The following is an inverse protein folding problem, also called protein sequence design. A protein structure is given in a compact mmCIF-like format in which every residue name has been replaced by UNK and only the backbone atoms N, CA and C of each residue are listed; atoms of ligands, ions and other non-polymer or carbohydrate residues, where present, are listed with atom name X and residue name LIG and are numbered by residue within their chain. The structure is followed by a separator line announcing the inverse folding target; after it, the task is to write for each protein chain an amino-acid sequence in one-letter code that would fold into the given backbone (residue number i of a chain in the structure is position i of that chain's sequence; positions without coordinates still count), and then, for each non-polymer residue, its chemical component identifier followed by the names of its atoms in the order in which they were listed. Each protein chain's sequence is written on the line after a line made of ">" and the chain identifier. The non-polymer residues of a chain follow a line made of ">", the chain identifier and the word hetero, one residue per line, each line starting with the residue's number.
data_IF_969037436234
#
_entry.id   IF_969037436234
#
_cell.length_a   1.000
_cell.length_b   1.000
_cell.length_c   1.000
_cell.angle_alpha   90.00
_cell.angle_beta   90.00
_cell.angle_gamma   90.00
#
_symmetry.space_group_name_H-M   'P 1'
#
loop_
_entity.id
_entity.type
_entity.pdbx_description
1 polymer ?
#
# COMPACT_ATOMS: atom_id res chain seq x y z
N UNK A 1 -36.87 16.17 32.54
CA UNK A 1 -35.47 17.12 32.73
C UNK A 1 -34.77 18.11 33.75
N UNK A 2 -35.30 16.97 34.58
CA UNK A 2 -34.30 17.45 35.81
C UNK A 2 -32.60 17.52 35.93
N UNK A 3 -32.31 16.67 35.23
CA UNK A 3 -30.77 16.48 34.62
C UNK A 3 -30.09 16.93 33.11
N UNK A 4 -31.24 17.12 32.84
CA UNK A 4 -30.52 17.33 31.10
C UNK A 4 -31.80 18.91 30.48
N UNK A 5 -31.96 19.77 30.92
CA UNK A 5 -32.83 21.21 31.48
C UNK A 5 -31.80 22.42 31.59
N UNK A 6 -32.27 23.72 31.88
CA UNK A 6 -32.03 24.69 32.07
C UNK A 6 -31.14 24.94 33.09
N UNK A 7 -31.50 24.38 34.04
CA UNK A 7 -30.23 24.34 35.21
C UNK A 7 -29.46 23.63 35.40
N UNK A 8 -29.28 22.28 35.05
CA UNK A 8 -28.34 21.43 34.63
C UNK A 8 -28.24 20.73 33.44
N UNK A 9 -27.03 20.41 32.80
CA UNK A 9 -27.10 19.92 31.56
C UNK A 9 -26.07 18.84 31.60
N UNK A 10 -26.34 17.81 32.16
CA UNK A 10 -25.30 16.80 32.33
C UNK A 10 -25.18 16.16 30.60
N UNK A 11 -24.22 15.77 30.57
CA UNK A 11 -23.15 15.46 29.05
C UNK A 11 -23.43 15.88 27.81
N UNK A 12 -23.69 17.70 28.69
CA UNK A 12 -23.82 18.53 27.58
C UNK A 12 -25.20 18.74 26.53
N UNK A 13 -25.73 17.62 27.13
CA UNK A 13 -27.58 17.15 26.44
C UNK A 13 -28.45 18.23 27.61
N UNK A 14 -29.35 19.14 26.47
CA UNK A 14 -30.30 19.94 26.77
C UNK A 14 -31.01 18.90 26.10
N UNK A 15 -32.54 18.61 26.74
CA UNK A 15 -33.88 17.91 26.22
C UNK A 15 -35.13 19.13 26.22
N UNK A 16 -35.27 20.36 26.98
CA UNK A 16 -36.60 20.97 27.01
C UNK A 16 -36.24 21.75 26.01
N UNK A 17 -35.07 22.18 25.23
CA UNK A 17 -35.46 22.95 24.10
C UNK A 17 -34.90 22.31 22.67
N UNK A 18 -34.56 21.00 22.89
CA UNK A 18 -33.75 19.78 21.79
C UNK A 18 -35.39 20.28 20.64
N UNK A 19 -35.00 20.66 19.61
CA UNK A 19 -35.43 20.65 18.37
C UNK A 19 -36.31 19.19 18.39
N UNK A 20 -37.53 18.96 17.94
CA UNK A 20 -38.61 18.02 17.74
C UNK A 20 -38.98 17.90 16.23
N UNK A 21 -38.26 18.69 15.32
CA UNK A 21 -38.13 18.85 13.74
C UNK A 21 -37.08 17.82 13.74
N UNK A 22 -37.56 16.36 13.13
CA UNK A 22 -36.54 15.27 13.09
C UNK A 22 -36.25 15.24 11.44
N UNK A 23 -36.68 15.64 10.96
CA UNK A 23 -36.50 15.95 9.35
C UNK A 23 -35.38 16.92 8.75
N UNK A 24 -35.91 17.90 9.19
CA UNK A 24 -34.32 18.80 9.13
C UNK A 24 -33.53 19.38 10.25
N UNK A 25 -33.43 19.48 11.78
CA UNK A 25 -32.95 19.28 12.40
C UNK A 25 -31.64 17.92 12.86
N UNK A 26 -31.06 17.41 12.05
CA UNK A 26 -30.35 16.04 12.06
C UNK A 26 -29.94 15.61 13.41
N UNK A 27 -29.21 17.16 13.90
CA UNK A 27 -28.29 17.08 15.20
C UNK A 27 -29.45 16.57 16.63
N UNK A 28 -30.74 17.24 16.44
CA UNK A 28 -31.43 16.93 16.88
C UNK A 28 -31.51 15.80 17.31
N UNK A 29 -32.08 15.17 15.68
CA UNK A 29 -32.77 13.84 15.99
C UNK A 29 -31.19 12.49 16.65
N UNK A 30 -30.20 13.39 16.13
CA UNK A 30 -29.27 12.15 16.68
C UNK A 30 -29.33 11.91 18.38
N UNK A 31 -29.29 13.14 18.59
CA UNK A 31 -29.55 13.48 20.55
C UNK A 31 -30.86 12.62 20.96
N UNK A 32 -32.18 12.27 19.90
CA UNK A 32 -32.98 12.24 20.24
C UNK A 32 -32.58 10.04 20.42
N UNK A 33 -31.93 10.14 19.47
CA UNK A 33 -31.88 8.75 18.96
C UNK A 33 -31.28 8.07 20.51
N UNK A 34 -30.30 8.87 20.66
CA UNK A 34 -29.03 8.28 21.55
C UNK A 34 -30.02 8.71 23.01
N UNK A 35 -31.07 9.06 23.06
CA UNK A 35 -31.48 9.35 24.63
C UNK A 35 -32.38 8.18 24.26
N UNK A 36 -33.03 7.74 24.07
CA UNK A 36 -33.99 6.47 23.18
C UNK A 36 -33.26 5.15 23.79
N UNK A 37 -32.31 5.01 23.45
CA UNK A 37 -30.83 4.01 23.35
C UNK A 37 -30.61 4.03 24.62
N UNK A 38 -30.21 5.23 25.57
CA UNK A 38 -29.98 5.30 26.76
C UNK A 38 -31.00 4.88 27.64
N UNK A 39 -32.10 5.13 27.54
CA UNK A 39 -33.22 4.70 28.39
C UNK A 39 -33.90 3.48 27.96
N UNK A 40 -33.48 2.64 26.58
CA UNK A 40 -33.69 1.18 26.54
C UNK A 40 -32.77 0.18 27.36
N UNK A 41 -31.65 0.69 27.19
CA UNK A 41 -30.58 -0.11 27.87
C UNK A 41 -30.42 0.30 29.49
N UNK A 42 -31.29 0.80 29.67
CA UNK A 42 -31.95 1.29 31.37
C UNK A 42 -30.28 2.29 32.24
N UNK A 43 -29.77 2.63 31.47
CA UNK A 43 -28.66 3.52 31.86
C UNK A 43 -29.52 5.08 31.87
N UNK A 44 -30.61 5.20 31.08
CA UNK A 44 -31.03 6.70 31.85
C UNK A 44 -32.27 6.15 32.62
N UNK A 45 -32.86 6.86 33.54
CA UNK A 45 -32.36 7.58 34.05
C UNK A 45 -31.21 6.79 35.17
N UNK A 46 -29.87 7.42 35.53
CA UNK A 46 -28.85 6.67 36.13
C UNK A 46 -29.04 6.12 37.60
N UNK A 47 -28.18 5.04 38.16
CA UNK A 47 -28.50 4.18 39.57
C UNK A 47 -28.80 5.54 40.35
N UNK A 48 -29.48 5.56 41.38
CA UNK A 48 -30.07 6.29 42.69
C UNK A 48 -31.00 7.85 42.16
N UNK A 49 -31.42 7.82 41.09
CA UNK A 49 -32.37 8.51 40.37
C UNK A 49 -34.01 7.68 40.59
N UNK A 50 -34.72 8.20 40.65
CA UNK A 50 -36.18 8.29 40.50
C UNK A 50 -36.30 6.88 39.22
N UNK A 51 -36.21 5.99 38.68
CA UNK A 51 -36.83 5.11 37.75
C UNK A 51 -37.96 5.28 37.00
N UNK A 52 -37.82 5.63 35.78
CA UNK A 52 -38.94 5.32 34.81
C UNK A 52 -40.03 4.39 35.53
N UNK A 53 -41.25 4.64 35.12
CA UNK A 53 -42.21 3.34 35.25
C UNK A 53 -42.44 2.94 33.96
N UNK A 54 -42.33 1.64 33.59
CA UNK A 54 -42.61 0.89 32.45
C UNK A 54 -43.54 1.19 31.06
N UNK A 55 -44.36 2.05 31.84
CA UNK A 55 -45.40 3.07 30.90
C UNK A 55 -44.78 4.17 30.48
N UNK A 56 -43.80 4.80 31.33
CA UNK A 56 -43.58 5.96 30.74
C UNK A 56 -42.06 6.02 30.07
N UNK A 57 -41.13 4.81 30.29
CA UNK A 57 -40.68 4.30 29.27
C UNK A 57 -40.62 4.30 27.88
N UNK A 58 -42.09 3.52 27.77
CA UNK A 58 -42.39 2.97 26.54
C UNK A 58 -42.97 4.02 26.04
N UNK A 59 -43.90 4.80 26.54
CA UNK A 59 -44.39 5.90 25.98
C UNK A 59 -43.25 6.61 25.33
N UNK A 60 -42.19 7.32 26.15
CA UNK A 60 -41.32 8.34 25.51
C UNK A 60 -40.34 7.39 24.42
N UNK A 61 -40.02 6.14 24.36
CA UNK A 61 -39.54 5.23 23.58
C UNK A 61 -40.05 5.20 22.15
N UNK A 62 -41.46 4.89 22.14
CA UNK A 62 -42.31 4.96 20.96
C UNK A 62 -42.51 6.14 20.37
N UNK A 63 -42.91 7.35 21.14
CA UNK A 63 -42.82 8.26 20.43
C UNK A 63 -41.73 9.05 19.76
N UNK A 64 -40.21 8.70 20.54
CA UNK A 64 -38.89 8.99 20.00
C UNK A 64 -38.76 7.62 18.65
N UNK A 65 -38.75 6.65 18.59
CA UNK A 65 -38.72 5.64 17.24
C UNK A 65 -39.85 6.22 16.42
N UNK A 66 -40.81 6.77 16.26
CA UNK A 66 -41.86 6.55 15.49
C UNK A 66 -41.98 8.23 15.09
N UNK A 67 -41.12 9.18 15.74
CA UNK A 67 -40.98 10.17 15.11
C UNK A 67 -39.99 10.41 14.20
N UNK A 68 -38.70 9.34 14.53
CA UNK A 68 -37.70 9.31 13.75
C UNK A 68 -37.89 8.64 12.66
N UNK A 69 -38.59 7.11 12.34
CA UNK A 69 -38.78 6.53 11.54
C UNK A 69 -39.65 7.25 10.61
N UNK A 70 -40.81 8.37 10.73
CA UNK A 70 -41.16 8.88 9.90
C UNK A 70 -40.52 9.95 9.32
N UNK A 71 -39.70 10.42 9.85
CA UNK A 71 -38.77 10.87 9.24
C UNK A 71 -37.98 10.51 8.08
N UNK A 72 -37.44 9.58 8.00
CA UNK A 72 -36.45 8.53 7.56
C UNK A 72 -37.31 7.91 6.45
N UNK A 73 -38.48 7.86 6.80
CA UNK A 73 -39.50 7.40 5.73
C UNK A 73 -40.00 8.48 4.86
N UNK A 74 -39.75 10.02 5.23
CA UNK A 74 -39.90 10.97 4.25
C UNK A 74 -38.66 11.69 3.56
N UNK A 75 -37.24 11.28 3.58
CA UNK A 75 -36.49 11.34 3.87
C UNK A 75 -35.97 10.32 2.40
N UNK A 76 -36.56 9.03 3.05
CA UNK A 76 -36.30 8.18 1.05
C UNK A 76 -37.56 8.39 0.42
N UNK A 77 -38.58 9.45 0.65
CA UNK A 77 -39.66 9.79 -0.18
C UNK A 77 -38.76 11.29 -1.45
N UNK A 78 -38.16 12.14 -0.65
CA UNK A 78 -36.84 12.72 -1.14
C UNK A 78 -36.36 11.72 -2.30
N UNK A 79 -36.07 12.36 -3.32
CA UNK A 79 -35.13 11.23 -4.16
C UNK A 79 -33.37 11.87 -3.51
N UNK A 80 -33.18 10.73 -3.06
CA UNK A 80 -31.94 11.19 -1.94
C UNK A 80 -30.81 11.47 -3.63
N UNK A 81 -30.33 11.68 -4.11
CA UNK A 81 -29.37 11.93 -4.94
C UNK A 81 -28.10 11.38 -4.77
N UNK A 82 -27.85 10.04 -5.31
CA UNK A 82 -26.54 9.71 -5.26
C UNK A 82 -25.90 10.56 -5.42
N UNK A 83 -24.95 10.55 -4.51
CA UNK A 83 -23.93 12.10 -4.44
C UNK A 83 -22.92 10.78 -5.63
N UNK A 84 -22.28 11.44 -6.26
CA UNK A 84 -21.64 10.55 -7.56
C UNK A 84 -19.83 11.04 -6.54
N UNK A 85 -19.26 10.06 -6.14
CA UNK A 85 -18.11 10.30 -5.42
C UNK A 85 -16.65 10.01 -6.15
N UNK A 86 -15.81 10.51 -6.52
CA UNK A 86 -14.55 10.02 -6.47
C UNK A 86 -14.11 8.41 -5.61
N UNK A 87 -13.66 7.87 -5.94
CA UNK A 87 -13.01 6.67 -5.07
C UNK A 87 -11.79 7.58 -4.22
N UNK A 88 -11.64 7.21 -2.44
CA UNK A 88 -10.30 7.51 -1.85
C UNK A 88 -9.49 7.10 -2.57
N UNK A 89 -8.16 7.42 -1.88
CA UNK A 89 -6.76 7.00 -2.06
C UNK A 89 -6.95 5.62 -2.40
N UNK A 90 -7.41 5.09 -0.78
CA UNK A 90 -7.04 3.32 -0.59
C UNK A 90 -7.94 2.74 -1.99
N UNK A 91 -9.04 2.78 -2.29
CA UNK A 91 -10.55 2.58 -3.14
C UNK A 91 -9.94 2.52 -4.19
N UNK A 92 -8.87 3.80 -5.08
CA UNK A 92 -8.45 3.73 -6.10
C UNK A 92 -7.12 2.66 -6.52
N UNK A 93 -6.28 2.97 -5.20
CA UNK A 93 -4.98 1.67 -5.18
C UNK A 93 -5.68 0.45 -5.70
N UNK A 94 -6.33 0.02 -4.35
CA UNK A 94 -7.12 -1.30 -4.73
C UNK A 94 -8.01 -1.70 -5.71
N UNK A 95 -8.58 -0.52 -6.40
CA UNK A 95 -9.25 -0.76 -7.79
C UNK A 95 -8.25 -0.91 -8.86
N UNK A 96 -7.28 0.07 -8.93
CA UNK A 96 -6.24 -0.03 -9.94
C UNK A 96 -5.26 -1.35 -10.35
N UNK A 97 -5.05 -1.99 -8.99
CA UNK A 97 -4.27 -3.54 -9.30
C UNK A 97 -5.15 -4.62 -9.24
N UNK A 98 -6.79 -4.42 -8.73
CA UNK A 98 -7.56 -5.49 -9.69
C UNK A 98 -7.70 -5.31 -10.70
N UNK A 99 -8.01 -4.45 -11.29
CA UNK A 99 -8.28 -3.71 -12.63
C UNK A 99 -7.38 -4.49 -14.02
N UNK A 100 -5.79 -4.21 -13.29
CA UNK A 100 -4.98 -3.69 -14.29
C UNK A 100 -4.05 -5.09 -13.68
N UNK A 101 -4.37 -5.92 -12.76
CA UNK A 101 -3.18 -7.19 -12.11
C UNK A 101 -1.47 -6.32 -12.05
N UNK A 102 -2.00 -5.48 -12.25
CA UNK A 102 0.17 -4.64 -11.71
C UNK A 102 0.05 -4.13 -10.64
N UNK A 103 1.00 -4.42 -9.58
CA UNK A 103 1.22 -4.11 -7.90
C UNK A 103 2.16 -2.86 -8.26
N UNK A 104 1.29 -1.76 -8.56
CA UNK A 104 2.53 -0.71 -8.38
C UNK A 104 1.82 0.77 -7.35
N UNK A 105 2.49 1.54 -7.62
CA UNK A 105 1.97 2.83 -6.01
C UNK A 105 1.11 3.65 -6.72
N UNK A 106 -0.43 3.23 -7.57
CA UNK A 106 -1.13 4.17 -7.70
C UNK A 106 -1.47 5.74 -7.40
N UNK A 107 -1.22 5.72 -5.84
CA UNK A 107 -1.41 7.13 -5.13
C UNK A 107 -0.31 7.90 -4.52
N UNK A 108 0.66 7.91 -5.47
CA UNK A 108 2.28 8.55 -5.38
C UNK A 108 1.60 9.42 -5.95
N UNK A 109 1.85 10.74 -5.46
CA UNK A 109 1.79 12.60 -5.95
C UNK A 109 0.04 12.87 -5.74
N UNK A 110 -0.57 11.78 -5.29
CA UNK A 110 -2.42 12.37 -4.54
C UNK A 110 -2.31 12.81 -3.49
N UNK A 111 -2.89 14.13 -3.50
CA UNK A 111 -3.55 14.88 -2.15
C UNK A 111 -3.77 13.72 -1.23
N UNK A 112 -4.21 13.91 -0.30
CA UNK A 112 -4.57 13.31 1.14
C UNK A 112 -6.08 13.43 0.80
N UNK A 113 -7.14 12.14 0.93
CA UNK A 113 -8.36 12.84 1.13
C UNK A 113 -8.60 13.46 2.36
N UNK A 114 -9.37 14.09 1.96
CA UNK A 114 -10.07 15.05 3.46
C UNK A 114 -11.10 14.62 4.03
N UNK A 115 -10.78 14.44 5.83
CA UNK A 115 -11.91 14.30 6.81
C UNK A 115 -13.04 14.70 6.76
N UNK A 116 -14.19 13.98 6.18
CA UNK A 116 -15.67 14.79 6.62
C UNK A 116 -15.63 15.37 7.91
N UNK A 117 -16.61 16.11 8.21
CA UNK A 117 -17.12 16.26 9.32
C UNK A 117 -17.28 15.13 10.25
N UNK A 118 -17.93 13.86 9.43
CA UNK A 118 -18.42 12.20 10.31
C UNK A 118 -17.18 11.61 10.39
N UNK A 119 -15.61 12.56 10.13
CA UNK A 119 -14.53 11.41 10.26
C UNK A 119 -13.69 10.49 9.71
N UNK A 120 -15.01 10.63 8.37
CA UNK A 120 -14.74 9.00 7.38
C UNK A 120 -13.65 10.06 6.16
N UNK A 121 -12.87 8.98 5.32
CA UNK A 121 -12.51 9.13 4.61
C UNK A 121 -13.26 9.16 3.02
N UNK A 122 -14.71 8.58 3.03
CA UNK A 122 -15.47 8.41 2.03
C UNK A 122 -16.35 9.19 1.83
N UNK A 123 -16.69 9.94 2.70
CA UNK A 123 -18.01 10.75 2.37
C UNK A 123 -17.93 11.52 0.55
N UNK A 124 -18.87 11.17 0.23
CA UNK A 124 -18.92 11.54 -0.99
C UNK A 124 -19.22 13.32 -1.25
N UNK A 125 -19.57 14.39 0.03
CA UNK A 125 -19.37 15.85 0.11
C UNK A 125 -18.10 16.49 0.09
N UNK A 126 -17.17 15.49 0.63
CA UNK A 126 -15.84 15.65 0.88
C UNK A 126 -14.89 15.42 -0.48
N UNK A 127 -15.59 14.66 -0.79
CA UNK A 127 -14.32 13.64 -2.16
C UNK A 127 -14.71 14.50 -3.61
N UNK A 128 -14.35 15.71 -3.73
CA UNK A 128 -14.30 16.64 -4.89
C UNK A 128 -13.31 15.77 -5.95
N UNK A 129 -13.54 15.89 -7.39
CA UNK A 129 -12.57 15.94 -8.34
C UNK A 129 -11.73 17.11 -8.47
N UNK A 130 -10.79 17.68 -8.68
CA UNK A 130 -9.77 18.62 -9.60
C UNK A 130 -8.99 18.36 -10.52
N UNK A 131 -8.85 18.89 -11.39
CA UNK A 131 -7.94 18.83 -12.93
C UNK A 131 -6.88 18.38 -12.47
N UNK A 132 -6.11 18.54 -11.67
CA UNK A 132 -4.98 18.24 -10.94
C UNK A 132 -4.46 16.74 -10.78
N UNK A 133 -5.89 15.82 -9.89
CA UNK A 133 -6.16 14.34 -9.82
C UNK A 133 -6.79 13.80 -11.16
N UNK A 134 -7.49 14.67 -12.06
CA UNK A 134 -7.61 13.98 -13.41
C UNK A 134 -6.30 14.02 -13.80
N UNK A 135 -5.06 15.00 -14.08
CA UNK A 135 -3.96 14.84 -14.45
C UNK A 135 -2.96 13.23 -14.21
N UNK A 136 -3.40 13.13 -12.92
CA UNK A 136 -2.68 12.30 -12.04
C UNK A 136 -3.20 10.86 -12.51
N UNK A 137 -4.28 10.90 -12.62
CA UNK A 137 -5.16 9.33 -13.18
C UNK A 137 -4.42 8.95 -14.59
N UNK A 138 -4.40 10.22 -15.16
CA UNK A 138 -4.26 9.75 -16.81
C UNK A 138 -2.63 9.42 -17.22
N UNK A 139 -1.86 10.33 -16.00
CA UNK A 139 -0.74 9.95 -16.16
C UNK A 139 -0.02 8.62 -15.51
N UNK A 140 -0.99 8.31 -14.31
CA UNK A 140 -0.79 6.80 -13.83
C UNK A 140 -1.17 6.06 -14.74
N UNK A 141 -2.13 5.69 -15.23
CA UNK A 141 -2.92 4.95 -16.16
C UNK A 141 -1.98 4.59 -17.61
N UNK A 142 -1.68 5.87 -17.73
CA UNK A 142 -0.41 5.49 -19.28
C UNK A 142 0.67 5.02 -18.82
N UNK A 143 1.54 5.39 -17.66
CA UNK A 143 2.29 4.66 -17.15
C UNK A 143 2.11 2.87 -17.07
N UNK A 144 1.11 2.63 -16.05
CA UNK A 144 0.71 1.59 -16.27
C UNK A 144 -0.15 0.81 -17.31
N UNK A 145 -0.27 1.20 -18.40
CA UNK A 145 -0.49 0.43 -19.76
C UNK A 145 0.85 0.18 -20.24
N UNK A 146 1.85 1.08 -20.05
CA UNK A 146 2.92 1.08 -20.75
C UNK A 146 4.01 -0.18 -20.08
N UNK A 147 4.03 -0.21 -19.21
CA UNK A 147 4.21 -1.71 -18.03
C UNK A 147 3.38 -3.19 -18.56
N UNK A 148 2.11 -2.89 -19.17
CA UNK A 148 1.13 -3.60 -19.19
C UNK A 148 1.56 -4.43 -20.49
N UNK A 149 1.15 -3.25 -21.52
CA UNK A 149 0.80 -3.95 -23.22
C UNK A 149 2.44 -4.35 -23.93
N UNK A 150 2.28 -5.42 -24.00
CA UNK A 150 4.09 -5.57 -24.38
C UNK A 150 3.53 -6.37 -26.06
N UNK A 151 3.75 -5.62 -27.27
CA UNK A 151 3.82 -6.10 -28.50
C UNK A 151 4.97 -6.46 -28.97
N UNK A 152 6.30 -6.09 -28.43
CA UNK A 152 7.70 -6.61 -28.84
C UNK A 152 7.94 -7.87 -28.92
N UNK A 153 8.93 -8.49 -29.50
CA UNK A 153 9.80 -9.60 -29.00
C UNK A 153 10.25 -9.80 -27.64
N UNK A 154 10.28 -10.80 -27.02
CA UNK A 154 10.23 -10.93 -25.94
C UNK A 154 11.64 -10.89 -25.61
N UNK A 155 11.97 -9.84 -24.58
CA UNK A 155 13.43 -9.42 -24.47
C UNK A 155 14.38 -10.43 -23.99
N UNK A 156 15.82 -10.63 -24.40
CA UNK A 156 16.70 -10.90 -23.61
C UNK A 156 16.98 -11.23 -21.85
N UNK A 157 16.67 -12.50 -21.62
CA UNK A 157 16.91 -12.49 -19.93
C UNK A 157 18.71 -12.48 -19.62
N UNK A 158 18.94 -11.55 -18.53
CA UNK A 158 20.51 -11.57 -18.08
C UNK A 158 20.20 -11.65 -16.59
N UNK A 159 21.14 -12.67 -16.18
CA UNK A 159 21.33 -12.90 -14.35
C UNK A 159 22.31 -12.07 -14.21
N UNK A 160 22.58 -11.37 -12.97
CA UNK A 160 23.74 -10.83 -12.30
C UNK A 160 23.52 -11.24 -11.29
N UNK A 161 24.85 -11.45 -10.76
CA UNK A 161 24.87 -11.73 -9.13
C UNK A 161 24.99 -10.90 -8.76
N UNK A 162 24.16 -11.02 -7.16
CA UNK A 162 24.59 -9.33 -6.49
C UNK A 162 25.70 -9.51 -5.51
N UNK A 163 26.78 -9.28 -5.70
CA UNK A 163 28.38 -8.85 -4.78
C UNK A 163 27.31 -7.84 -3.40
N UNK A 164 28.11 -8.64 -2.64
CA UNK A 164 27.98 -8.51 -1.04
C UNK A 164 29.62 -7.66 -1.20
N UNK A 165 29.38 -6.45 -0.24
CA UNK A 165 30.34 -5.70 -0.05
C UNK A 165 30.76 -5.53 1.32
N UNK A 166 32.05 -6.49 1.57
CA UNK A 166 32.76 -6.13 3.08
C UNK A 166 32.67 -5.36 3.64
N UNK A 167 32.52 -4.05 3.44
CA UNK A 167 32.72 -2.39 3.70
C UNK A 167 31.29 -2.13 4.03
N UNK A 168 30.43 -2.56 3.71
CA UNK A 168 29.32 -1.68 3.88
C UNK A 168 28.02 -2.62 5.38
N UNK A 169 28.24 -3.54 5.78
CA UNK A 169 27.59 -3.81 6.72
C UNK A 169 28.03 -2.49 7.92
N UNK A 170 27.26 -1.83 7.97
CA UNK A 170 27.13 -0.89 8.90
C UNK A 170 26.35 -0.92 9.81
N UNK A 171 26.83 -1.34 10.96
CA UNK A 171 26.11 -1.91 12.40
C UNK A 171 27.46 -2.25 12.80
N UNK A 172 26.77 -1.72 14.81
CA UNK A 172 27.44 -2.80 15.84
C UNK A 172 27.31 -4.09 14.97
N UNK A 173 28.61 -4.66 15.21
CA UNK A 173 28.76 -6.49 14.77
C UNK A 173 28.66 -6.82 13.50
N UNK A 174 29.12 -6.11 12.52
CA UNK A 174 29.19 -6.50 10.79
C UNK A 174 30.06 -7.64 10.77
N UNK A 175 31.06 -8.25 11.50
CA UNK A 175 31.86 -9.08 11.61
C UNK A 175 31.26 -10.70 11.84
N UNK A 176 30.52 -10.44 12.95
CA UNK A 176 29.73 -11.86 13.89
C UNK A 176 28.53 -12.95 12.94
N UNK A 177 28.92 -11.92 11.64
CA UNK A 177 27.31 -12.22 10.85
C UNK A 177 27.70 -12.63 9.64
N UNK A 178 28.68 -12.89 9.30
CA UNK A 178 29.70 -13.15 7.55
C UNK A 178 29.94 -14.58 8.28
N UNK A 179 29.16 -15.87 8.29
CA UNK A 179 29.38 -17.35 8.44
C UNK A 179 29.60 -18.00 6.73
N UNK A 180 30.41 -18.74 6.83
CA UNK A 180 30.84 -19.70 6.23
C UNK A 180 29.22 -20.47 5.01
N UNK A 181 28.47 -20.18 5.91
CA UNK A 181 27.19 -20.55 5.62
C UNK A 181 26.13 -19.36 5.34
N UNK A 182 26.30 -18.34 4.98
CA UNK A 182 26.09 -16.83 4.86
C UNK A 182 25.61 -15.87 5.42
N UNK A 183 24.73 -14.96 5.22
CA UNK A 183 24.29 -13.69 6.14
C UNK A 183 23.48 -13.67 7.05
N UNK A 184 23.48 -13.35 8.10
CA UNK A 184 22.60 -13.65 9.38
C UNK A 184 21.90 -12.28 9.57
N UNK A 185 20.62 -11.82 9.11
CA UNK A 185 19.65 -10.93 9.02
C UNK A 185 18.71 -10.82 10.97
N UNK A 186 19.35 -10.66 11.97
CA UNK A 186 18.63 -10.42 13.25
C UNK A 186 18.01 -9.05 13.29
N UNK A 187 17.39 -8.54 14.42
CA UNK A 187 16.56 -7.39 14.48
C UNK A 187 17.17 -6.11 14.09
N UNK A 188 18.67 -5.96 13.97
CA UNK A 188 19.16 -4.58 14.00
C UNK A 188 20.07 -4.31 12.95
N UNK A 189 20.57 -5.40 11.90
CA UNK A 189 21.35 -5.55 10.96
C UNK A 189 20.69 -5.72 9.76
N UNK A 190 21.53 -5.06 8.35
CA UNK A 190 21.01 -5.32 7.55
C UNK A 190 22.07 -5.61 6.07
N UNK A 191 21.59 -6.78 5.23
CA UNK A 191 22.47 -6.78 4.21
C UNK A 191 22.02 -6.05 3.47
N UNK A 192 23.08 -5.54 2.16
CA UNK A 192 23.71 -4.66 1.21
C UNK A 192 24.63 -5.14 0.24
N UNK A 193 24.36 -5.67 -0.85
CA UNK A 193 24.86 -5.49 -2.28
C UNK A 193 24.62 -5.14 -3.02
N UNK A 194 25.58 -4.93 -4.01
CA UNK A 194 25.25 -3.99 -5.33
C UNK A 194 26.14 -4.82 -6.55
N UNK A 195 25.40 -4.43 -7.64
CA UNK A 195 25.10 -5.05 -9.03
C UNK A 195 25.57 -3.90 -10.09
N UNK A 196 26.18 -4.77 -11.49
CA UNK A 196 26.40 -3.81 -12.73
C UNK A 196 25.20 -3.66 -13.16
N UNK A 197 25.38 -2.24 -13.98
CA UNK A 197 24.07 -2.30 -15.61
C UNK A 197 22.94 -2.81 -14.67
N UNK A 198 22.21 -2.10 -13.79
CA UNK A 198 20.50 -2.33 -13.47
C UNK A 198 19.54 -1.96 -14.82
N UNK A 199 18.97 -2.36 -14.95
CA UNK A 199 17.88 -2.36 -15.73
C UNK A 199 17.28 -1.02 -15.82
N UNK A 200 16.95 -0.14 -17.15
CA UNK A 200 16.32 1.23 -16.96
C UNK A 200 14.83 1.00 -17.29
N UNK A 201 14.23 -0.22 -17.85
CA UNK A 201 13.15 -0.31 -18.22
C UNK A 201 12.74 -2.29 -18.03
N UNK A 202 11.47 -2.80 -18.05
CA UNK A 202 11.27 -4.21 -18.13
C UNK A 202 10.75 -4.60 -16.47
N UNK A 203 10.98 -6.01 -16.81
CA UNK A 203 10.29 -6.59 -15.58
C UNK A 203 11.86 -7.48 -15.12
N UNK A 204 12.07 -7.37 -13.74
CA UNK A 204 12.82 -8.01 -13.04
C UNK A 204 12.73 -8.45 -11.85
N UNK A 205 13.44 -9.87 -11.99
CA UNK A 205 13.21 -10.76 -10.65
C UNK A 205 14.11 -10.85 -9.93
N UNK A 206 14.36 -10.76 -8.18
CA UNK A 206 15.29 -10.99 -7.42
C UNK A 206 14.86 -12.16 -6.93
N UNK A 207 15.81 -13.42 -6.88
CA UNK A 207 16.33 -14.52 -6.46
C UNK A 207 16.84 -14.60 -5.15
N UNK A 208 16.46 -15.14 -4.04
CA UNK A 208 17.02 -14.98 -3.24
C UNK A 208 17.19 -16.38 -2.05
N UNK A 209 18.45 -16.76 -2.38
CA UNK A 209 18.46 -18.62 -1.59
C UNK A 209 18.51 -18.07 -0.37
N UNK A 210 17.74 -18.36 0.64
CA UNK A 210 17.37 -17.99 2.11
C UNK A 210 16.41 -19.27 3.27
N UNK A 211 16.96 -18.89 4.35
CA UNK A 211 16.57 -20.07 5.32
C UNK A 211 16.35 -19.04 6.20
N UNK A 212 15.19 -19.68 7.19
CA UNK A 212 14.85 -18.42 8.38
C UNK A 212 15.83 -19.80 9.71
N UNK A 213 16.11 -19.13 10.49
CA UNK A 213 17.09 -19.69 12.62
C UNK A 213 16.08 -19.56 13.25
N UNK A 214 15.04 -20.12 13.22
CA UNK A 214 13.69 -19.91 14.68
C UNK A 214 13.70 -20.92 15.35
N UNK A 215 13.54 -20.57 16.90
CA UNK A 215 12.61 -21.50 17.97
C UNK A 215 11.75 -21.96 17.18
N UNK A 216 11.47 -23.27 17.72
CA UNK A 216 10.21 -23.78 17.61
C UNK A 216 8.62 -22.72 18.01
N UNK A 217 7.24 -22.24 17.86
CA UNK A 217 6.24 -21.78 18.23
C UNK A 217 6.63 -20.12 18.13
N UNK A 218 8.14 -19.72 17.45
CA UNK A 218 8.40 -18.30 17.09
C UNK A 218 7.34 -18.10 15.60
N UNK A 219 7.55 -16.57 15.08
CA UNK A 219 6.45 -16.33 14.11
C UNK A 219 7.94 -16.37 12.82
N UNK A 220 7.37 -16.66 11.69
CA UNK A 220 8.77 -16.51 10.63
C UNK A 220 8.49 -15.49 10.53
N UNK A 221 10.33 -14.87 10.26
CA UNK A 221 10.94 -13.85 10.09
C UNK A 221 10.19 -13.22 8.54
N UNK A 222 10.14 -11.72 8.62
CA UNK A 222 9.56 -11.31 7.28
C UNK A 222 10.99 -10.61 6.70
N UNK A 223 11.54 -10.98 4.74
CA UNK A 223 12.32 -9.69 4.97
C UNK A 223 11.58 -8.75 4.03
N UNK A 224 12.40 -7.61 4.69
CA UNK A 224 11.99 -6.31 4.06
C UNK A 224 13.02 -5.59 2.66
N UNK A 225 12.94 -5.84 1.75
CA UNK A 225 13.98 -5.35 0.96
C UNK A 225 13.34 -3.97 -0.05
N UNK A 226 14.61 -2.96 0.05
CA UNK A 226 14.65 -1.89 -0.74
C UNK A 226 15.94 -2.22 -2.36
N UNK A 227 15.53 -1.59 -3.06
CA UNK A 227 16.42 -1.54 -4.22
C UNK A 227 15.93 0.16 -4.99
N UNK A 228 17.30 -0.02 -5.37
CA UNK A 228 17.94 2.00 -5.86
C UNK A 228 18.85 1.89 -6.83
N UNK A 229 19.82 2.70 -6.79
CA UNK A 229 21.01 3.11 -7.31
C UNK A 229 22.11 3.49 -6.76
N UNK A 230 23.29 3.38 -7.59
CA UNK A 230 24.73 4.04 -6.67
C UNK A 230 25.46 4.39 -7.56
N UNK A 231 26.09 5.79 -7.54
CA UNK A 231 27.08 6.28 -8.48
C UNK A 231 28.32 6.34 -8.11
N UNK A 232 29.16 5.51 -8.14
CA UNK A 232 30.65 5.71 -7.97
C UNK A 232 31.23 7.44 -7.88
N UNK A 233 31.55 7.73 -6.86
CA UNK A 233 31.98 8.72 -6.77
C UNK A 233 30.76 9.76 -6.12
N UNK A 234 29.80 9.76 -6.13
CA UNK A 234 28.19 10.72 -5.24
C UNK A 234 27.64 9.44 -4.98
N UNK A 235 27.54 9.46 -3.75
CA UNK A 235 26.69 8.95 -2.57
C UNK A 235 24.83 9.42 -2.76
N UNK A 236 24.09 9.07 -4.27
CA UNK A 236 23.26 8.86 -4.54
C UNK A 236 22.34 7.81 -4.24
N UNK A 237 21.45 7.58 -3.48
CA UNK A 237 20.81 6.40 -2.36
C UNK A 237 19.39 6.40 -2.79
N UNK A 238 19.03 6.35 -4.20
CA UNK A 238 17.92 6.68 -4.18
C UNK A 238 17.42 5.04 -3.64
N UNK A 239 16.31 5.01 -3.34
CA UNK A 239 15.81 3.36 -2.87
C UNK A 239 14.04 3.38 -2.77
N UNK A 240 13.54 2.24 -3.40
CA UNK A 240 12.21 2.42 -2.96
C UNK A 240 12.22 1.07 -2.70
N UNK A 241 10.73 0.59 -2.21
CA UNK A 241 10.14 -0.15 -0.84
C UNK A 241 10.37 -1.47 -2.66
N UNK A 242 10.47 -2.26 -1.97
CA UNK A 242 10.31 -4.03 -2.32
C UNK A 242 9.08 -4.83 -1.86
N UNK A 243 8.54 -5.28 -2.48
CA UNK A 243 7.46 -6.23 -2.11
C UNK A 243 8.36 -7.10 -0.33
N UNK A 244 7.10 -7.36 0.76
CA UNK A 244 7.88 -8.09 1.98
C UNK A 244 8.01 -9.56 1.38
N UNK A 245 8.46 -10.38 2.16
CA UNK A 245 8.20 -11.64 1.98
C UNK A 245 8.94 -12.81 3.18
N UNK A 246 8.16 -13.48 3.33
CA UNK A 246 8.22 -14.41 5.12
C UNK A 246 9.32 -15.62 4.86
N UNK A 247 10.15 -15.91 5.64
CA UNK A 247 11.23 -16.85 5.07
C UNK A 247 10.16 -18.08 6.01
N UNK A 248 9.10 -18.57 5.62
CA UNK A 248 8.92 -20.12 5.98
C UNK A 248 9.69 -20.91 6.24
N UNK A 249 10.40 -21.17 5.94
CA UNK A 249 11.38 -22.50 6.08
C UNK A 249 12.80 -22.07 6.64
N UNK A 250 12.90 -23.34 7.86
CA UNK A 250 14.37 -23.64 7.97
C UNK A 250 15.69 -24.41 7.02
N UNK A 251 15.28 -24.74 6.15
CA UNK A 251 16.06 -25.34 4.95
C UNK A 251 16.14 -24.42 4.04
N UNK A 252 17.05 -23.84 3.14
CA UNK A 252 17.48 -23.14 2.26
C UNK A 252 16.43 -23.55 0.98
N UNK A 253 15.87 -22.74 0.42
CA UNK A 253 15.04 -22.28 -0.29
C UNK A 253 14.78 -20.85 -1.28
N UNK A 254 14.91 -20.86 -2.48
CA UNK A 254 14.75 -19.58 -3.44
C UNK A 254 13.55 -19.17 -3.26
N UNK A 255 13.55 -17.81 -3.10
CA UNK A 255 12.40 -16.84 -2.31
C UNK A 255 12.31 -15.69 -3.63
N UNK A 256 11.02 -15.48 -4.37
CA UNK A 256 11.42 -14.36 -5.42
C UNK A 256 10.58 -13.27 -5.32
N UNK A 257 11.25 -12.18 -5.56
CA UNK A 257 10.76 -11.06 -5.58
C UNK A 257 10.71 -10.23 -7.13
N UNK A 258 9.54 -10.23 -7.78
CA UNK A 258 9.74 -9.38 -9.16
C UNK A 258 8.98 -7.99 -8.96
N UNK A 259 9.58 -7.17 -9.86
CA UNK A 259 9.43 -5.92 -10.10
C UNK A 259 9.55 -5.30 -11.50
N UNK A 260 9.31 -3.84 -11.73
CA UNK A 260 9.78 -3.71 -12.81
C UNK A 260 10.29 -2.16 -12.78
N UNK A 261 11.46 -1.94 -13.44
CA UNK A 261 12.38 -1.04 -13.26
C UNK A 261 12.18 0.48 -13.70
N UNK A 262 10.92 0.63 -13.92
CA UNK A 262 10.16 1.88 -14.11
C UNK A 262 9.40 2.70 -13.05
N UNK A 263 9.38 1.35 -12.28
CA UNK A 263 8.72 1.59 -10.60
C UNK A 263 9.69 2.40 -9.72
N UNK A 264 11.22 2.47 -10.25
CA UNK A 264 12.21 2.93 -9.51
C UNK A 264 13.11 3.92 -10.26
N UNK A 265 12.37 4.80 -11.09
CA UNK A 265 13.17 5.99 -11.91
C UNK A 265 14.18 6.17 -11.75
N UNK A 266 15.65 6.11 -12.88
CA UNK A 266 16.96 6.27 -12.79
C UNK A 266 17.00 7.85 -12.94
N UNK A 267 17.03 9.01 -12.27
CA UNK A 267 16.89 10.09 -12.42
C UNK A 267 17.86 10.91 -12.08
N UNK A 268 19.28 9.74 -12.82
CA UNK A 268 21.02 9.94 -13.62
C UNK A 268 20.75 10.85 -14.83
N UNK A 269 20.39 11.72 -15.37
CA UNK A 269 20.63 12.39 -16.38
C UNK A 269 22.12 12.61 -16.56
N UNK A 270 22.85 12.33 -17.53
CA UNK A 270 24.45 12.47 -18.29
C UNK A 270 25.58 11.99 -17.09
N UNK A 271 25.09 10.85 -16.63
CA UNK A 271 25.27 9.59 -15.76
C UNK A 271 26.33 8.85 -16.87
N UNK A 272 27.53 8.25 -17.34
CA UNK A 272 27.64 7.15 -18.02
C UNK A 272 26.82 5.78 -17.32
N UNK A 273 26.03 4.97 -18.40
CA UNK A 273 25.55 3.68 -17.70
C UNK A 273 27.00 2.61 -16.78
N UNK A 274 27.84 2.64 -16.90
CA UNK A 274 28.71 1.90 -16.80
C UNK A 274 29.57 2.32 -15.12
N UNK A 275 29.21 3.93 -14.81
CA UNK A 275 29.14 3.70 -13.75
C UNK A 275 28.04 4.07 -12.42
N UNK A 276 27.01 3.01 -13.29
CA UNK A 276 25.39 3.28 -12.54
C UNK A 276 25.83 1.85 -11.58
N UNK A 277 25.42 1.54 -10.29
CA UNK A 277 25.28 0.16 -10.01
C UNK A 277 23.52 -0.10 -9.96
N UNK A 278 23.37 -1.02 -9.36
CA UNK A 278 22.19 -1.48 -8.86
C UNK A 278 22.46 -1.61 -7.38
N UNK A 279 21.36 -1.14 -6.63
CA UNK A 279 22.05 -1.54 -5.19
C UNK A 279 20.44 -2.11 -4.23
N UNK A 280 21.06 -3.42 -3.69
CA UNK A 280 19.91 -4.45 -2.93
C UNK A 280 19.98 -3.75 -1.27
N UNK A 281 18.96 -3.46 -0.64
CA UNK A 281 19.52 -4.12 0.86
C UNK A 281 18.21 -4.36 1.79
N UNK A 282 18.32 -5.46 2.13
CA UNK A 282 17.45 -6.63 3.23
C UNK A 282 17.75 -6.59 4.48
N UNK A 283 16.76 -6.42 4.93
CA UNK A 283 16.39 -6.22 6.54
C UNK A 283 15.49 -7.51 6.87
N UNK A 284 15.15 -7.80 8.26
CA UNK A 284 14.63 -8.73 8.48
C UNK A 284 13.22 -7.58 9.58
N UNK A 285 12.24 -7.63 9.02
CA UNK A 285 11.25 -6.71 9.33
C UNK A 285 10.28 -7.30 10.57
N UNK A 286 10.50 -8.46 11.13
CA UNK A 286 9.52 -9.00 12.02
C UNK A 286 9.32 -7.94 13.50
N UNK A 287 8.40 -8.07 13.70
CA UNK A 287 7.87 -7.06 14.67
C UNK A 287 7.55 -8.13 15.91
N UNK A 288 7.89 -8.32 16.66
CA UNK A 288 7.40 -9.22 17.86
C UNK A 288 6.74 -8.44 19.23
N UNK A 289 6.61 -7.47 19.07
CA UNK A 289 6.40 -6.34 19.68
C UNK A 289 7.51 -6.21 21.01
N UNK A 290 8.80 -6.65 21.36
CA UNK A 290 9.47 -6.59 22.37
C UNK A 290 10.79 -5.29 21.67
N UNK A 291 10.82 -4.41 22.91
CA UNK A 291 11.54 -3.44 22.44
C UNK A 291 13.06 -3.80 21.72
N UNK A 292 13.67 -3.16 21.31
CA UNK A 292 14.93 -3.46 21.14
C UNK A 292 15.97 -3.25 22.42
N UNK A 293 17.14 -4.15 21.90
CA UNK A 293 17.79 -4.24 23.38
C UNK A 293 18.87 -3.21 23.69
N UNK A 294 19.42 -2.69 24.99
CA UNK A 294 19.70 -1.67 24.96
C UNK A 294 21.58 -1.67 24.22
N UNK A 295 21.80 -1.08 24.35
CA UNK A 295 22.75 -0.45 23.73
C UNK A 295 24.06 -0.86 24.54
N UNK A 296 24.72 -1.86 24.42
CA UNK A 296 26.44 -1.92 24.96
C UNK A 296 27.37 -0.99 24.16
N UNK A 297 28.53 -0.79 25.52
CA UNK A 297 29.33 -0.24 24.84
C UNK A 297 30.81 -0.87 24.66
N UNK A 298 31.73 -1.03 23.53
CA UNK A 298 32.88 -1.84 24.20
C UNK A 298 33.97 -0.72 23.53
N UNK A 299 35.32 -0.64 24.65
CA UNK A 299 36.56 0.18 24.45
C UNK A 299 37.42 -0.89 23.65
N UNK A 300 38.16 -0.45 22.61
CA UNK A 300 38.77 -1.21 21.97
C UNK A 300 40.14 -0.24 22.03
N UNK A 301 41.21 -1.30 22.43
CA UNK A 301 42.71 -0.18 22.36
C UNK A 301 43.57 -0.30 21.01
N UNK A 302 43.39 0.49 20.83
CA UNK A 302 44.32 0.55 19.28
C UNK A 302 45.83 1.66 19.79
N UNK A 303 46.53 1.23 19.49
CA UNK A 303 48.34 1.47 19.49
C UNK A 303 48.20 2.17 17.65
N UNK A 304 48.80 3.45 17.84
CA UNK A 304 49.01 4.33 16.62
C UNK A 304 50.49 3.58 16.29
N UNK A 305 50.89 4.71 14.89
CA UNK A 305 52.45 3.60 14.47
C UNK A 305 53.33 4.75 15.63
N UNK A 306 53.04 5.51 16.63
CA UNK A 306 54.24 6.27 17.59
C UNK A 306 53.71 5.35 18.42
N UNK A 307 52.60 3.94 18.62
CA UNK A 307 53.03 3.28 20.06
C UNK A 307 52.11 4.33 21.25
N UNK A 308 51.34 5.66 20.82
CA UNK A 308 50.31 5.89 21.40
C UNK A 308 48.88 5.44 21.90
N UNK A 309 48.78 4.75 23.10
CA UNK A 309 47.37 4.14 22.93
C UNK A 309 45.60 5.07 22.88
N UNK A 310 45.50 4.71 21.71
CA UNK A 310 43.86 4.99 21.55
C UNK A 310 42.83 4.20 22.09
N UNK A 311 41.91 5.11 22.61
CA UNK A 311 40.63 4.27 23.19
C UNK A 311 39.56 4.53 22.22
N UNK A 312 39.02 3.83 21.46
CA UNK A 312 37.99 4.08 20.71
C UNK A 312 36.46 3.12 21.27
N UNK A 313 35.17 3.62 21.67
CA UNK A 313 34.62 3.43 22.35
C UNK A 313 33.44 3.08 21.02
N UNK A 314 32.78 2.18 21.01
CA UNK A 314 32.37 1.55 20.07
C UNK A 314 30.58 1.28 20.88
N UNK A 315 29.53 2.04 20.75
CA UNK A 315 28.07 1.24 20.94
C UNK A 315 27.49 0.21 20.09
N UNK A 316 26.73 -1.08 20.89
CA UNK A 316 26.45 -2.07 19.99
C UNK A 316 25.28 -2.76 20.97
N UNK A 317 24.20 -3.49 19.94
CA UNK A 317 23.39 -4.24 20.44
C UNK A 317 23.87 -5.77 20.38
N UNK A 318 23.40 -5.76 21.84
CA UNK A 318 23.79 -7.19 21.78
C UNK A 318 22.73 -8.13 21.16
N UNK A 319 23.15 -9.82 20.68
CA UNK A 319 22.82 -10.60 20.03
C UNK A 319 21.13 -10.95 20.78
N UNK A 320 19.96 -10.64 20.11
CA UNK A 320 18.74 -10.92 20.48
C UNK A 320 18.70 -12.72 20.35
N UNK A 321 19.23 -14.00 21.11
CA UNK A 321 19.08 -15.29 20.40
C UNK A 321 17.91 -15.58 20.53
N UNK A 322 16.73 -15.05 21.07
CA UNK A 322 15.62 -15.60 20.82
C UNK A 322 14.57 -15.26 19.57
N UNK A 323 15.33 -13.86 18.95
CA UNK A 323 14.79 -13.35 18.29
C UNK A 323 15.03 -14.46 16.10
N UNK A 324 14.13 -14.17 15.36
CA UNK A 324 14.24 -15.03 14.58
C UNK A 324 14.73 -14.24 13.74
N UNK A 325 16.52 -15.33 13.12
CA UNK A 325 16.55 -14.78 11.71
C UNK A 325 16.28 -15.31 10.72
N UNK A 326 17.17 -14.44 9.23
CA UNK A 326 17.16 -14.98 8.51
C UNK A 326 18.54 -15.23 8.12
N UNK A 327 19.05 -15.92 7.79
CA UNK A 327 20.29 -16.40 6.37
C UNK A 327 20.26 -16.75 5.18
N UNK A 328 20.63 -15.63 4.71
CA UNK A 328 20.50 -15.15 3.39
C UNK A 328 21.96 -15.54 2.48
N UNK A 329 22.09 -16.35 1.85
CA UNK A 329 23.11 -17.59 1.35
C UNK A 329 23.45 -16.93 -0.48
N UNK A 330 22.71 -16.60 -0.96
CA UNK A 330 22.81 -15.74 -2.06
C UNK A 330 21.83 -15.24 -2.41
N UNK A 331 21.79 -14.08 -3.49
CA UNK A 331 21.18 -12.91 -4.05
C UNK A 331 21.43 -12.77 -5.47
N UNK A 332 20.54 -13.08 -6.44
CA UNK A 332 20.73 -12.85 -7.89
C UNK A 332 19.53 -11.62 -8.62
N UNK A 333 20.43 -11.27 -9.29
CA UNK A 333 19.14 -10.13 -9.95
C UNK A 333 18.64 -10.06 -11.20
N UNK A 334 17.53 -10.45 -11.79
CA UNK A 334 17.50 -11.32 -13.28
C UNK A 334 16.52 -10.13 -14.21
N UNK A 335 16.89 -9.60 -14.51
CA UNK A 335 16.53 -8.44 -15.90
C UNK A 335 15.79 -9.47 -16.97
N UNK A 336 14.54 -8.87 -17.26
CA UNK A 336 13.39 -9.12 -18.34
C UNK A 336 13.39 -10.84 -18.33
N UNK A 337 13.11 -10.77 -17.10
CA UNK A 337 12.48 -12.16 -16.49
C UNK A 337 11.23 -12.38 -16.35
N UNK A 338 11.09 -13.18 -17.60
CA UNK A 338 9.33 -13.30 -18.26
C UNK A 338 9.42 -15.25 -18.21
N UNK A 339 8.88 -15.92 -17.53
CA UNK A 339 8.00 -16.74 -17.49
C UNK A 339 7.45 -17.31 -18.83
N UNK A 340 7.06 -16.05 -18.85
CA UNK A 340 5.81 -16.27 -20.85
C UNK A 340 5.29 -15.37 -21.20
N UNK A 341 5.81 -15.20 -22.53
CA UNK A 341 5.46 -13.75 -23.22
C UNK A 341 4.60 -14.28 -24.16
N UNK A 342 3.39 -12.91 -24.40
CA UNK A 342 3.81 -11.76 -23.32
C UNK A 342 3.18 -11.97 -21.82
N UNK A 343 3.49 -11.07 -20.98
CA UNK A 343 3.25 -11.48 -19.41
C UNK A 343 1.57 -11.69 -19.02
N UNK A 344 2.41 -12.24 -17.89
CA UNK A 344 0.53 -12.10 -17.17
C UNK A 344 -0.50 -10.83 -17.29
N UNK A 345 0.66 -10.28 -16.76
CA UNK A 345 -0.41 -9.00 -17.01
C UNK A 345 -0.93 -8.32 -17.71
N UNK A 346 0.23 -8.70 -18.85
CA UNK A 346 -1.08 -8.25 -20.27
C UNK A 346 -1.96 -8.98 -20.57
N UNK A 347 -2.10 -10.31 -20.35
CA UNK A 347 -2.85 -11.57 -21.08
C UNK A 347 -4.09 -11.14 -20.26
N UNK A 348 -4.52 -11.01 -19.20
CA UNK A 348 -5.16 -10.55 -18.01
C UNK A 348 -6.44 -9.14 -19.01
N UNK A 349 -5.71 -8.50 -19.82
CA UNK A 349 -6.59 -7.63 -20.89
C UNK A 349 -6.69 -7.92 -22.33
N UNK A 350 -5.39 -8.58 -22.73
CA UNK A 350 -5.25 -9.35 -24.10
C UNK A 350 -5.02 -10.54 -24.15
N UNK A 351 -6.39 -11.95 -24.13
CA UNK A 351 -5.78 -12.57 -24.80
C UNK A 351 -5.14 -13.31 -25.66
N UNK A 352 -3.91 -14.89 -24.92
CA UNK A 352 -3.05 -14.93 -26.02
C UNK A 352 -3.48 -15.75 -27.62
N UNK A 353 -4.89 -15.51 -27.39
CA UNK A 353 -5.19 -16.00 -29.28
C UNK A 353 -5.88 -14.53 -29.60
N UNK A 354 -5.85 -13.47 -29.29
CA UNK A 354 -6.82 -12.37 -29.70
C UNK A 354 -5.63 -11.39 -29.87
N UNK A 355 -6.33 -11.01 -31.65
CA UNK A 355 -5.14 -10.54 -32.81
C UNK A 355 -6.13 -8.94 -32.74
N UNK A 356 -5.51 -7.86 -32.03
CA UNK A 356 -5.66 -6.35 -31.75
C UNK A 356 -6.01 -5.68 -33.14
N UNK A 357 -5.46 -6.57 -34.06
CA UNK A 357 -5.37 -5.76 -35.73
C UNK A 357 -6.84 -6.66 -36.31
N UNK A 358 -7.46 -7.38 -36.04
CA UNK A 358 -8.79 -7.88 -36.11
C UNK A 358 -9.78 -6.33 -35.32
N UNK A 359 -10.84 -6.17 -35.70
CA UNK A 359 -11.50 -4.75 -35.38
C UNK A 359 -12.50 -5.65 -34.81
N UNK A 360 -13.19 -6.91 -34.70
CA UNK A 360 -14.02 -7.37 -33.93
C UNK A 360 -13.68 -7.88 -32.77
N UNK A 361 -12.27 -8.46 -32.73
CA UNK A 361 -11.48 -8.64 -31.76
C UNK A 361 -11.18 -7.99 -30.70
N UNK A 362 -10.83 -6.64 -31.69
CA UNK A 362 -10.03 -5.73 -30.55
C UNK A 362 -11.26 -4.92 -29.67
N UNK A 363 -12.59 -4.58 -30.73
CA UNK A 363 -13.97 -4.40 -30.09
C UNK A 363 -14.27 -5.24 -28.72
N UNK A 364 -14.18 -6.65 -28.92
CA UNK A 364 -14.40 -7.44 -28.24
C UNK A 364 -13.38 -7.17 -26.58
N UNK A 365 -12.30 -7.06 -26.64
CA UNK A 365 -11.14 -6.98 -25.82
C UNK A 365 -11.50 -5.22 -25.62
N UNK A 366 -12.04 -4.16 -26.13
CA UNK A 366 -12.57 -3.20 -25.01
C UNK A 366 -13.79 -2.84 -24.66
N UNK A 367 -14.53 -3.62 -25.23
CA UNK A 367 -15.83 -4.57 -24.32
C UNK A 367 -15.62 -4.87 -23.00
N UNK A 368 -15.01 -5.67 -23.41
CA UNK A 368 -14.73 -6.84 -21.85
C UNK A 368 -13.89 -5.65 -20.56
N UNK A 369 -13.06 -5.07 -21.22
CA UNK A 369 -12.23 -4.05 -20.70
C UNK A 369 -12.83 -2.65 -19.88
N UNK A 370 -13.67 -2.14 -20.58
CA UNK A 370 -15.08 -1.29 -20.18
C UNK A 370 -15.35 -1.66 -19.03
N UNK A 371 -16.02 -3.12 -19.21
CA UNK A 371 -17.04 -3.50 -18.74
C UNK A 371 -16.37 -3.86 -16.62
N UNK A 372 -15.53 -4.27 -16.96
CA UNK A 372 -14.63 -4.25 -15.70
C UNK A 372 -14.29 -2.78 -15.05
N UNK A 373 -13.76 -2.13 -16.11
CA UNK A 373 -13.87 -0.17 -15.33
C UNK A 373 -14.59 -0.12 -14.87
N UNK A 374 -15.74 0.05 -15.65
CA UNK A 374 -17.17 0.74 -14.86
C UNK A 374 -18.40 0.03 -13.93
N UNK A 375 -17.45 -1.57 -13.67
CA UNK A 375 -18.54 -2.19 -13.12
C UNK A 375 -19.53 -2.55 -13.68
N UNK A 376 -19.82 -2.49 -15.02
CA UNK A 376 -21.15 -2.83 -14.99
C UNK A 376 -20.95 -3.34 -16.79
N UNK A 377 -22.43 -3.90 -16.73
CA UNK A 377 -22.45 -4.21 -18.46
C UNK A 377 -22.08 -3.18 -19.52
N UNK A 378 -21.95 -3.54 -20.56
CA UNK A 378 -21.23 -2.43 -21.74
C UNK A 378 -22.68 -2.85 -22.69
N UNK A 379 -23.60 -2.05 -22.75
CA UNK A 379 -23.98 -1.88 -24.40
C UNK A 379 -23.42 -1.69 -26.08
N UNK A 380 -23.89 -1.86 -26.43
CA UNK A 380 -23.35 -2.30 -28.06
C UNK A 380 -22.87 -1.04 -28.76
N UNK A 381 -23.97 0.10 -28.37
CA UNK A 381 -23.68 1.69 -28.84
C UNK A 381 -22.25 1.67 -28.35
N UNK A 382 -22.24 1.83 -26.76
CA UNK A 382 -21.38 2.36 -26.05
C UNK A 382 -19.69 1.85 -26.38
N UNK A 383 -19.95 0.53 -26.59
CA UNK A 383 -18.71 -0.64 -26.96
C UNK A 383 -18.17 -0.12 -28.81
N UNK A 384 -19.48 0.13 -29.56
CA UNK A 384 -18.93 1.03 -31.31
C UNK A 384 -18.16 2.24 -30.94
N UNK A 385 -19.04 3.25 -29.70
CA UNK A 385 -18.17 4.41 -29.92
C UNK A 385 -16.99 4.54 -29.41
N UNK A 386 -16.51 3.58 -28.29
CA UNK A 386 -15.50 3.47 -27.81
C UNK A 386 -14.10 2.75 -28.94
N UNK A 387 -14.66 1.79 -29.38
CA UNK A 387 -14.29 0.95 -30.55
C UNK A 387 -13.25 2.27 -31.68
N UNK A 388 -14.33 2.63 -32.40
CA UNK A 388 -13.77 4.37 -33.34
C UNK A 388 -13.26 4.87 -32.48
N UNK A 389 -13.75 5.67 -31.22
CA UNK A 389 -12.55 5.96 -31.10
C UNK A 389 -11.24 5.57 -30.77
N UNK A 390 -11.02 4.50 -30.55
CA UNK A 390 -9.80 3.23 -30.82
C UNK A 390 -9.00 3.66 -32.18
N UNK A 391 -10.07 3.50 -33.22
CA UNK A 391 -9.54 3.49 -34.13
C UNK A 391 -9.06 4.50 -34.96
N UNK A 392 -9.36 5.39 -34.53
CA UNK A 392 -9.33 6.70 -34.88
C UNK A 392 -7.77 7.29 -34.50
N UNK A 393 -7.16 7.11 -33.30
CA UNK A 393 -5.69 7.22 -32.40
C UNK A 393 -5.24 6.23 -33.02
N UNK A 394 -5.49 4.83 -33.53
CA UNK A 394 -4.35 4.15 -34.41
C UNK A 394 -4.45 4.43 -35.47
N UNK A 395 -5.11 4.80 -36.19
CA UNK A 395 -4.90 5.15 -37.79
C UNK A 395 -4.14 6.75 -37.43
N UNK A 396 -4.23 7.48 -36.33
CA UNK A 396 -3.44 8.88 -36.47
C UNK A 396 -2.39 8.43 -36.34
N UNK A 397 -1.75 7.20 -35.06
CA UNK A 397 -0.26 6.84 -35.17
C UNK A 397 0.22 6.59 -36.42
N UNK A 398 -0.13 5.48 -36.94
CA UNK A 398 0.19 4.84 -37.93
C UNK A 398 0.35 5.26 -39.34
N UNK A 399 0.10 6.63 -39.37
CA UNK A 399 0.34 7.69 -40.32
C UNK A 399 0.96 8.73 -40.29
N UNK A 400 1.67 8.61 -38.69
CA UNK A 400 3.32 9.43 -38.49
C UNK A 400 4.11 8.97 -38.30
N UNK A 401 4.12 7.71 -38.53
CA UNK A 401 5.19 7.24 -39.06
C UNK A 401 5.35 6.79 -40.77
#
# INVERSE_FOLDING_TARGET
>A
VKCHGADKQKGDVRLDTLSTDFLNDRRAAEIWHDASDQIKLGEMPPEGEKALSPKERRLLTEWIDSNLKDALQKMKGEENEAVIRRLNRTEYQYTMEDLLGLKMNYIEGLASDPLSSDGFLNNGKALGMSSLQIEHYLKTARKAFGLILNDEEQPESKVAEVKWNKGNIRGPNSKAYVGKSGHRLGRVNYWHGNFQQPPKSGRFTIKIKARNERKPGYPSPILQGKYGFFVSGLTLNIQGALPEVEIDSNETKTYEISSYAELFPMTLANVPDDKINGVLTFRNALDDGNPLPKQLENITETKDKKGKVKKKKTKYYPEDSNFPKIIIESVEFVTNDYSNWPSQVHRKIVLPEEDLNNSQTAKSVISRFLGRAWRRPIDSETAEKWFQHFKKIRDQENSAI
#
